data_IF_572697064179
#
_entry.id   IF_572697064179
#
_cell.length_a   1.000
_cell.length_b   1.000
_cell.length_c   1.000
_cell.angle_alpha   90.00
_cell.angle_beta   90.00
_cell.angle_gamma   90.00
#
_symmetry.space_group_name_H-M   'P 1'
#
loop_
_entity.id
_entity.type
_entity.pdbx_description
1 polymer ?
#
# COMPACT_ATOMS: atom_id res chain seq x y z
N UNK A 1 -23.47 21.16 -37.46
CA UNK A 1 -23.18 20.32 -37.91
C UNK A 1 -22.14 19.69 -36.95
N UNK A 2 -22.07 18.57 -36.64
CA UNK A 2 -20.61 17.89 -35.89
C UNK A 2 -19.86 18.28 -35.13
N UNK A 3 -20.23 17.97 -34.03
CA UNK A 3 -19.06 17.92 -32.96
C UNK A 3 -18.38 16.37 -32.94
N UNK A 4 -17.49 16.12 -33.27
CA UNK A 4 -17.00 15.32 -33.03
C UNK A 4 -15.97 15.28 -31.71
N UNK A 5 -16.89 13.83 -31.06
CA UNK A 5 -16.67 14.03 -29.62
C UNK A 5 -15.13 13.01 -29.96
N UNK A 6 -14.39 13.21 -29.21
CA UNK A 6 -12.64 12.68 -29.55
C UNK A 6 -13.02 11.57 -28.72
N UNK A 7 -12.30 10.16 -28.82
CA UNK A 7 -12.60 9.45 -28.32
C UNK A 7 -11.76 9.24 -26.64
N UNK A 8 -12.19 9.33 -25.49
CA UNK A 8 -11.60 9.02 -24.31
C UNK A 8 -11.49 7.68 -24.37
N UNK A 9 -10.37 7.22 -23.79
CA UNK A 9 -9.67 5.99 -23.94
C UNK A 9 -8.57 5.43 -24.75
N UNK A 10 -7.64 6.22 -24.27
CA UNK A 10 -6.19 5.39 -24.78
C UNK A 10 -5.73 4.22 -24.00
N UNK A 11 -5.62 3.05 -23.68
CA UNK A 11 -4.91 2.44 -22.87
C UNK A 11 -3.81 2.76 -22.35
N UNK A 12 -3.85 3.02 -21.38
CA UNK A 12 -1.78 3.49 -20.48
C UNK A 12 -2.15 4.95 -19.80
N UNK A 13 -3.60 5.98 -19.76
CA UNK A 13 -3.68 6.98 -18.94
C UNK A 13 -4.39 6.43 -18.40
N UNK A 14 -3.40 6.81 -16.67
CA UNK A 14 -4.06 6.41 -15.20
C UNK A 14 -4.26 8.31 -15.09
N UNK A 15 -5.45 8.84 -14.81
CA UNK A 15 -5.41 10.10 -14.73
C UNK A 15 -5.04 10.48 -13.14
N UNK A 16 -4.02 11.12 -12.72
CA UNK A 16 -3.45 11.65 -11.59
C UNK A 16 -3.65 13.35 -11.21
N UNK A 17 -4.69 13.42 -10.29
CA UNK A 17 -5.14 14.72 -9.58
C UNK A 17 -4.26 15.71 -9.85
N UNK A 18 -5.21 16.56 -10.63
CA UNK A 18 -4.55 18.48 -10.74
C UNK A 18 -4.16 18.96 -9.97
N UNK A 19 -2.79 19.81 -9.73
CA UNK A 19 -2.25 20.83 -9.16
C UNK A 19 -1.68 21.77 -10.06
N UNK A 20 -1.92 22.68 -9.53
CA UNK A 20 -1.97 24.44 -10.54
C UNK A 20 -0.43 24.87 -10.87
N UNK A 21 0.40 23.64 -11.15
CA UNK A 21 2.26 24.63 -11.09
C UNK A 21 2.81 24.11 -12.46
N UNK A 22 1.90 23.64 -13.24
CA UNK A 22 2.55 23.00 -14.87
C UNK A 22 3.32 21.69 -15.19
N UNK A 23 3.29 20.99 -16.20
CA UNK A 23 3.26 19.68 -16.73
C UNK A 23 5.02 19.88 -17.09
N UNK A 24 5.35 18.87 -16.32
CA UNK A 24 6.52 18.10 -16.60
C UNK A 24 6.46 16.89 -16.10
N UNK A 25 6.06 15.78 -17.05
CA UNK A 25 6.19 14.29 -17.04
C UNK A 25 7.28 14.22 -16.27
N UNK A 26 7.46 13.69 -14.71
CA UNK A 26 8.03 12.91 -14.12
C UNK A 26 7.42 11.65 -14.52
N UNK A 27 8.22 11.13 -15.05
CA UNK A 27 8.23 9.26 -15.64
C UNK A 27 9.25 9.13 -14.74
N UNK A 28 8.62 8.66 -13.09
CA UNK A 28 9.53 7.56 -12.31
C UNK A 28 9.09 6.43 -12.43
N UNK A 29 9.40 5.77 -13.51
CA UNK A 29 8.83 3.85 -12.79
C UNK A 29 8.58 3.71 -11.52
N UNK A 30 7.39 3.68 -11.11
CA UNK A 30 6.62 3.50 -10.05
C UNK A 30 6.17 1.87 -9.77
N UNK A 31 6.75 1.31 -10.88
CA UNK A 31 6.86 -0.66 -10.59
C UNK A 31 7.60 -1.15 -9.67
N UNK A 32 8.03 -0.13 -8.98
CA UNK A 32 8.36 -0.93 -7.57
C UNK A 32 8.88 0.71 -7.05
N UNK A 33 9.23 0.71 -5.38
CA UNK A 33 8.97 1.58 -4.71
C UNK A 33 10.64 1.49 -4.48
N UNK A 34 11.31 3.09 -4.59
CA UNK A 34 12.57 3.10 -4.56
C UNK A 34 13.06 4.20 -3.89
N UNK A 35 13.72 4.98 -2.82
CA UNK A 35 14.57 5.63 -1.78
C UNK A 35 14.33 6.99 -3.10
N UNK A 36 13.09 8.36 -2.68
CA UNK A 36 13.33 9.31 -3.49
C UNK A 36 14.38 10.43 -3.46
N UNK A 37 15.53 9.74 -1.74
CA UNK A 37 16.26 10.77 -2.11
C UNK A 37 17.94 10.22 -2.38
N UNK A 38 18.78 10.57 -2.89
CA UNK A 38 20.26 10.01 -3.42
C UNK A 38 21.41 10.50 -2.03
N UNK A 39 20.33 10.27 -0.95
CA UNK A 39 20.83 10.77 0.46
C UNK A 39 21.16 9.25 1.14
N UNK A 40 23.10 9.21 0.87
CA UNK A 40 23.29 7.59 1.55
C UNK A 40 23.24 7.73 3.14
N UNK A 41 21.89 8.10 3.78
CA UNK A 41 21.71 8.27 5.20
C UNK A 41 20.94 6.73 6.10
N UNK A 42 21.81 6.66 6.65
CA UNK A 42 21.39 4.94 7.10
C UNK A 42 19.19 5.26 7.40
N UNK A 43 18.94 3.99 7.53
CA UNK A 43 17.44 3.98 7.36
C UNK A 43 17.32 3.95 8.85
N UNK A 44 16.94 4.90 9.60
CA UNK A 44 15.70 5.19 11.28
C UNK A 44 14.99 3.98 11.19
N UNK A 45 15.02 2.86 12.28
CA UNK A 45 13.91 1.94 12.21
C UNK A 45 11.97 3.24 12.34
N UNK A 46 11.59 3.07 11.88
CA UNK A 46 9.95 3.50 11.98
C UNK A 46 8.63 2.49 11.44
N UNK A 47 7.63 2.54 12.14
CA UNK A 47 6.42 2.29 11.62
C UNK A 47 5.54 2.82 10.74
N UNK A 48 5.16 2.15 9.30
CA UNK A 48 4.55 2.96 8.51
C UNK A 48 2.86 2.63 9.07
N UNK A 49 2.57 3.68 8.88
CA UNK A 49 0.62 3.49 8.78
C UNK A 49 0.54 3.67 7.48
N UNK A 50 -0.55 2.41 7.30
CA UNK A 50 -1.29 2.55 6.28
C UNK A 50 -3.51 2.42 6.62
N UNK A 51 -3.97 3.57 6.51
CA UNK A 51 -5.01 3.20 6.91
C UNK A 51 -6.29 3.07 5.53
N UNK A 52 -6.09 2.73 4.54
CA UNK A 52 -6.63 2.15 3.27
C UNK A 52 -5.58 0.95 3.21
N UNK A 53 -5.15 -0.10 3.78
CA UNK A 53 -4.45 -0.74 3.06
C UNK A 53 -4.99 -1.92 1.94
N UNK A 54 -6.29 -2.43 1.02
CA UNK A 54 -6.00 -2.63 0.13
C UNK A 54 -5.70 -3.98 0.08
N UNK A 55 -5.18 -4.31 -0.93
CA UNK A 55 -4.10 -5.61 -0.79
C UNK A 55 -3.15 -5.76 -0.11
N UNK A 56 -2.90 -4.94 0.75
CA UNK A 56 -1.56 -5.13 1.48
C UNK A 56 0.07 -4.71 1.09
N UNK A 57 -0.32 -3.93 0.02
CA UNK A 57 1.15 -3.65 -0.78
C UNK A 57 1.85 -2.89 0.72
N UNK A 58 1.58 -2.00 0.95
CA UNK A 58 2.09 -1.13 1.79
C UNK A 58 3.05 -1.82 2.68
N UNK A 59 2.47 -2.46 3.57
CA UNK A 59 2.78 -4.06 4.69
C UNK A 59 3.68 -4.68 3.76
N UNK A 60 3.89 -5.24 2.65
CA UNK A 60 5.08 -6.07 2.13
C UNK A 60 6.06 -5.18 1.80
N UNK A 61 5.68 -4.04 1.18
CA UNK A 61 7.69 -3.20 1.03
C UNK A 61 7.52 -3.11 2.60
N UNK A 62 6.64 -2.59 3.40
CA UNK A 62 7.43 -2.40 4.61
C UNK A 62 8.40 -3.54 5.01
N UNK A 63 8.10 -4.86 4.77
CA UNK A 63 8.47 -5.80 5.30
C UNK A 63 10.04 -6.34 4.52
N UNK A 64 10.09 -5.97 3.20
CA UNK A 64 10.98 -6.16 2.39
C UNK A 64 12.04 -5.05 2.62
N UNK A 65 11.42 -3.79 3.21
CA UNK A 65 12.95 -2.98 3.63
C UNK A 65 13.30 -2.78 6.22
N UNK A 66 12.37 -4.23 6.15
CA UNK A 66 12.97 -4.09 7.32
C UNK A 66 12.21 -3.51 8.69
N UNK A 67 10.94 -2.73 8.04
CA UNK A 67 9.80 -1.84 8.87
C UNK A 67 8.72 -2.32 9.14
N UNK A 68 8.31 -2.29 11.06
CA UNK A 68 7.13 -2.26 11.25
C UNK A 68 6.09 -1.67 10.51
N UNK A 69 4.67 -1.75 10.42
CA UNK A 69 3.53 -1.17 9.65
C UNK A 69 2.43 -1.57 10.54
N UNK A 70 1.28 -1.01 10.08
CA UNK A 70 0.23 -0.86 11.07
C UNK A 70 -1.03 -0.78 9.69
N UNK A 71 -1.72 -1.76 9.61
CA UNK A 71 -2.58 -2.21 8.60
C UNK A 71 -3.90 -2.11 9.04
N UNK A 72 -4.88 -0.89 8.17
CA UNK A 72 -6.08 -0.87 8.24
C UNK A 72 -6.91 -0.72 7.36
N UNK A 73 -8.18 -1.67 7.13
CA UNK A 73 -9.08 -1.76 6.56
C UNK A 73 -10.15 -2.32 6.62
N UNK A 74 -11.61 -1.58 6.16
CA UNK A 74 -12.73 -1.94 6.59
C UNK A 74 -13.26 -2.93 5.78
N UNK A 75 -13.12 -3.75 5.02
CA UNK A 75 -13.24 -4.98 3.93
C UNK A 75 -12.38 -5.93 4.85
N UNK A 76 -12.92 -6.88 4.56
CA UNK A 76 -12.69 -7.98 5.38
C UNK A 76 -11.89 -8.61 4.45
N UNK A 77 -12.40 -8.86 3.12
CA UNK A 77 -11.74 -9.54 2.21
C UNK A 77 -10.51 -9.02 2.06
N UNK A 78 -9.87 -7.38 2.01
CA UNK A 78 -9.00 -6.80 1.82
C UNK A 78 -7.84 -7.57 2.90
N UNK A 79 -8.30 -7.19 4.21
CA UNK A 79 -7.48 -7.44 5.02
C UNK A 79 -7.20 -9.29 5.07
N UNK A 80 -7.99 -10.58 4.71
CA UNK A 80 -7.48 -11.49 4.31
C UNK A 80 -6.78 -11.65 3.64
N UNK A 81 -6.60 -10.95 1.85
CA UNK A 81 -5.81 -10.77 0.71
C UNK A 81 -4.58 -10.57 1.01
N UNK A 82 -4.15 -9.61 2.23
CA UNK A 82 -3.43 -8.63 2.63
C UNK A 82 -2.68 -9.37 3.67
N UNK A 83 -2.76 -10.31 4.14
CA UNK A 83 -2.31 -11.69 5.43
C UNK A 83 -1.85 -12.97 4.05
N UNK A 84 -2.58 -13.15 3.13
CA UNK A 84 -2.15 -14.41 2.03
C UNK A 84 -0.90 -13.95 1.91
N UNK A 85 -0.59 -12.51 1.19
CA UNK A 85 -0.01 -12.02 0.57
C UNK A 85 1.45 -11.50 0.77
N UNK A 86 0.85 -11.38 2.36
CA UNK A 86 2.17 -11.01 3.16
C UNK A 86 3.06 -12.34 4.23
N UNK A 87 2.19 -14.01 3.17
CA UNK A 87 2.75 -14.84 4.16
C UNK A 87 2.02 -15.12 5.87
N UNK A 88 1.12 -14.34 6.02
CA UNK A 88 1.29 -14.42 7.63
C UNK A 88 -0.32 -15.44 7.71
N UNK A 89 -0.75 -15.53 6.84
CA UNK A 89 -1.83 -16.94 6.68
C UNK A 89 -0.83 -18.50 7.10
N UNK A 90 0.31 -18.63 6.99
CA UNK A 90 0.94 -20.18 6.95
C UNK A 90 2.13 -20.02 8.28
N UNK A 91 2.13 -20.52 9.44
CA UNK A 91 3.22 -20.30 10.27
C UNK A 91 4.82 -20.94 9.48
N UNK A 92 5.23 -20.54 8.69
CA UNK A 92 6.32 -20.55 8.45
C UNK A 92 8.02 -20.33 9.58
N UNK A 93 8.11 -21.46 9.85
CA UNK A 93 9.24 -22.15 10.74
C UNK A 93 10.48 -21.22 10.42
N UNK A 94 10.37 -20.27 9.60
CA UNK A 94 12.10 -19.52 8.64
C UNK A 94 11.19 -18.07 9.06
N UNK A 95 10.07 -17.33 9.07
CA UNK A 95 9.94 -16.30 8.81
C UNK A 95 9.17 -15.65 10.43
N UNK A 96 10.15 -14.55 10.60
CA UNK A 96 10.35 -13.88 11.90
C UNK A 96 9.06 -12.66 12.06
N UNK A 97 8.74 -12.44 11.34
CA UNK A 97 7.36 -11.54 10.90
C UNK A 97 6.07 -11.59 11.59
N UNK A 98 6.48 -11.05 13.16
CA UNK A 98 5.37 -11.29 14.18
C UNK A 98 4.35 -10.59 13.57
N UNK A 99 3.08 -10.21 13.33
CA UNK A 99 1.60 -9.81 13.36
C UNK A 99 0.76 -9.88 14.42
N UNK A 100 -0.66 -8.75 14.64
CA UNK A 100 -1.45 -9.14 15.58
C UNK A 100 -2.74 -8.71 14.64
N UNK A 101 -3.70 -9.26 14.62
CA UNK A 101 -5.30 -9.17 13.88
C UNK A 101 -5.72 -8.59 15.12
N UNK A 102 -6.74 -7.75 14.93
CA UNK A 102 -7.55 -7.20 15.44
C UNK A 102 -8.74 -6.81 14.48
N UNK A 103 -9.87 -7.94 14.99
CA UNK A 103 -10.83 -7.41 14.20
C UNK A 103 -12.00 -6.47 15.30
N UNK A 104 -12.60 -5.56 14.40
CA UNK A 104 -13.30 -5.35 15.41
C UNK A 104 -14.71 -5.57 16.05
N UNK A 105 -15.11 -7.21 15.64
CA UNK A 105 -16.14 -8.22 16.12
C UNK A 105 -15.52 -8.64 17.28
N UNK A 106 -14.31 -8.97 17.88
CA UNK A 106 -13.72 -9.67 18.54
C UNK A 106 -13.37 -8.72 19.61
N UNK A 107 -13.32 -6.74 19.25
CA UNK A 107 -12.85 -6.11 20.50
C UNK A 107 -13.95 -5.86 21.07
N UNK A 108 -15.45 -5.58 20.86
CA UNK A 108 -16.65 -5.31 21.14
C UNK A 108 -17.09 -6.37 22.56
N UNK A 109 -16.42 -7.74 22.12
CA UNK A 109 -16.51 -8.89 23.62
C UNK A 109 -15.45 -8.68 24.20
N UNK A 110 -14.54 -7.90 24.18
CA UNK A 110 -13.26 -7.51 25.37
C UNK A 110 -13.56 -6.05 26.36
N UNK A 111 -14.64 -5.49 25.98
CA UNK A 111 -15.28 -4.15 26.20
C UNK A 111 -15.95 -3.99 27.35
N UNK A 112 -16.92 -5.49 27.44
CA UNK A 112 -18.20 -5.62 28.30
C UNK A 112 -18.28 -6.83 29.38
#
# INVERSE_FOLDING_TARGET
MGHSYGTVHTPGHCATKTSSTGWAPTTVPTDRFVPACVCAADAVPGTVLDPFGGSGTVTYVAMAHDRDSVYVDLNEHYANMALDRCGFSQESPIDYHKYELLRMDDLTEKVL
#
